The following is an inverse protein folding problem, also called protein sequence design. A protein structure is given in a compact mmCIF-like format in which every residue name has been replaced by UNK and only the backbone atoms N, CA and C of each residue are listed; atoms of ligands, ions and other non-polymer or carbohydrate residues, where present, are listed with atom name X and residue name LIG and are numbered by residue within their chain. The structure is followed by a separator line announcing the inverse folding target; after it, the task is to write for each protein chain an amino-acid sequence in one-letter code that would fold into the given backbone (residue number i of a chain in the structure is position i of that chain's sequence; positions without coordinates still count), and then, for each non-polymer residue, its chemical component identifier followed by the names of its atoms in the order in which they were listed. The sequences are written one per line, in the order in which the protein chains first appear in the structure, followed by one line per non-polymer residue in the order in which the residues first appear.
data_IF_739010314647
#
_entry.id   IF_739010314647
#
_cell.length_a   1.000
_cell.length_b   1.000
_cell.length_c   1.000
_cell.angle_alpha   90.00
_cell.angle_beta   90.00
_cell.angle_gamma   90.00
#
_symmetry.space_group_name_H-M   'P 1'
#
loop_
_entity.id
_entity.type
_entity.pdbx_description
1 polymer ?
#
# COMPACT_ATOMS: atom_id res chain seq x y z
N UNK A 1 0.77 -7.05 24.58
CA UNK A 1 -0.17 -6.63 24.09
C UNK A 1 0.18 -5.88 22.83
N UNK A 2 -0.79 -6.14 21.40
CA UNK A 2 -0.21 -5.33 20.16
C UNK A 2 -1.06 -3.76 20.01
N UNK A 3 0.24 -2.49 20.92
CA UNK A 3 -0.91 -1.73 20.30
C UNK A 3 -0.37 -0.74 20.12
N UNK A 4 -0.06 -0.88 18.87
CA UNK A 4 1.09 0.03 18.15
C UNK A 4 2.51 -0.15 18.17
N UNK A 5 2.69 -0.65 19.82
CA UNK A 5 4.02 -1.39 19.76
C UNK A 5 5.14 -2.45 19.30
N UNK A 6 5.82 -2.52 19.48
CA UNK A 6 6.51 -3.87 18.93
C UNK A 6 6.49 -3.99 17.40
N UNK A 7 7.41 -2.54 16.89
CA UNK A 7 6.60 -2.55 15.04
C UNK A 7 7.93 -2.27 14.52
N UNK A 8 8.69 -3.67 14.50
CA UNK A 8 9.90 -3.53 13.54
C UNK A 8 9.20 -3.44 11.94
N UNK A 9 10.28 -2.96 11.32
CA UNK A 9 10.62 -3.01 9.57
C UNK A 9 11.40 -4.52 9.45
N UNK A 10 10.87 -4.92 8.44
CA UNK A 10 11.29 -6.24 8.09
C UNK A 10 11.45 -6.01 6.23
N UNK A 11 12.31 -6.29 5.74
CA UNK A 11 13.47 -6.26 4.38
C UNK A 11 12.82 -6.95 3.63
N UNK A 12 12.32 -7.01 2.19
CA UNK A 12 11.93 -7.80 1.86
C UNK A 12 13.40 -8.22 0.43
N UNK A 13 12.94 -9.46 -0.04
CA UNK A 13 14.17 -9.17 -1.72
C UNK A 13 14.29 -8.71 -2.37
N UNK A 14 13.12 -7.84 -2.56
CA UNK A 14 13.35 -6.93 -3.96
C UNK A 14 13.68 -5.50 -3.31
N UNK A 15 13.89 -5.45 -2.14
CA UNK A 15 14.55 -4.63 -1.30
C UNK A 15 13.20 -3.13 -0.67
N UNK A 16 11.84 -3.49 -1.02
CA UNK A 16 10.72 -2.96 0.15
C UNK A 16 11.14 -3.22 1.97
N UNK A 17 9.88 -2.94 2.26
CA UNK A 17 10.03 -3.29 3.34
C UNK A 17 8.01 -3.12 4.00
N UNK A 18 8.61 -4.38 5.17
CA UNK A 18 7.22 -4.52 5.69
C UNK A 18 7.04 -3.75 6.73
N UNK A 19 5.79 -3.40 7.26
CA UNK A 19 5.79 -3.06 8.92
C UNK A 19 4.89 -4.67 9.24
N UNK A 20 5.70 -4.81 10.57
CA UNK A 20 4.74 -5.82 11.17
C UNK A 20 4.92 -5.54 12.74
N UNK A 21 4.13 -6.45 13.63
CA UNK A 21 4.35 -6.27 14.97
C UNK A 21 4.43 -7.63 15.38
N UNK A 22 5.18 -7.65 16.78
CA UNK A 22 5.58 -9.10 17.29
C UNK A 22 4.46 -9.04 18.87
N UNK A 23 3.87 -10.16 19.40
CA UNK A 23 3.14 -10.01 21.14
C UNK A 23 4.45 -10.76 22.18
N UNK A 24 5.51 -11.53 21.27
CA UNK A 24 6.65 -12.04 22.17
C UNK A 24 7.96 -11.85 21.46
N UNK A 25 8.63 -11.84 22.51
CA UNK A 25 10.08 -11.75 21.77
C UNK A 25 11.13 -12.83 23.14
N UNK A 26 12.16 -13.49 22.45
CA UNK A 26 12.06 -14.71 23.29
C UNK A 26 13.56 -14.65 23.34
N UNK A 27 14.82 -14.37 24.10
CA UNK A 27 15.81 -14.81 23.65
C UNK A 27 16.53 -15.98 23.35
N UNK A 28 16.84 -16.74 22.46
CA UNK A 28 17.44 -18.37 22.39
C UNK A 28 18.68 -18.39 22.28
N UNK A 29 19.10 -17.47 21.66
CA UNK A 29 20.71 -17.13 22.19
C UNK A 29 21.06 -16.19 22.38
N UNK A 30 22.86 -15.45 23.48
CA UNK A 30 23.39 -14.36 23.03
C UNK A 30 22.80 -13.56 21.53
N UNK A 31 22.08 -12.57 21.71
CA UNK A 31 21.86 -11.90 20.26
C UNK A 31 20.64 -12.26 19.19
N UNK A 32 20.17 -13.25 20.32
CA UNK A 32 19.27 -14.43 18.69
C UNK A 32 17.96 -14.42 19.72
N UNK A 33 16.87 -13.50 19.05
CA UNK A 33 15.79 -13.36 19.47
C UNK A 33 14.70 -14.08 18.62
N UNK A 34 13.91 -14.90 19.10
CA UNK A 34 12.46 -15.43 18.32
C UNK A 34 11.63 -14.56 18.80
N UNK A 35 10.67 -14.34 17.01
CA UNK A 35 9.44 -13.79 17.95
C UNK A 35 8.26 -14.22 17.22
N UNK A 36 6.69 -14.28 18.28
CA UNK A 36 5.84 -14.93 18.18
C UNK A 36 4.84 -13.69 17.95
N UNK A 37 3.62 -14.50 17.59
CA UNK A 37 2.22 -13.71 17.84
C UNK A 37 2.21 -12.42 16.39
N UNK A 38 2.84 -12.75 15.56
CA UNK A 38 3.02 -11.75 14.63
C UNK A 38 2.13 -11.18 14.03
N UNK A 39 1.47 -10.07 14.02
CA UNK A 39 0.62 -9.45 13.06
C UNK A 39 1.23 -8.67 12.12
N UNK A 40 1.02 -9.03 10.44
CA UNK A 40 1.91 -9.01 9.67
C UNK A 40 0.95 -8.04 8.76
N UNK A 41 2.17 -7.18 7.54
CA UNK A 41 1.55 -6.41 6.84
C UNK A 41 0.82 -4.94 7.19
N UNK A 42 1.29 -4.35 7.95
CA UNK A 42 0.51 -2.89 9.17
C UNK A 42 0.63 -1.59 8.16
N UNK A 43 -0.02 -1.18 8.47
CA UNK A 43 -0.02 0.32 7.38
C UNK A 43 0.25 0.14 5.76
N UNK A 44 -0.56 -0.37 5.51
CA UNK A 44 -0.66 -0.66 3.60
C UNK A 44 0.80 -1.67 3.03
N UNK A 45 1.13 -2.42 4.29
CA UNK A 45 2.57 -3.19 3.28
C UNK A 45 2.33 -4.87 3.39
N UNK A 46 0.95 -5.55 3.28
CA UNK A 46 0.29 -6.56 3.16
C UNK A 46 1.19 -7.31 1.55
N UNK A 47 1.65 -6.33 0.83
CA UNK A 47 2.33 -6.86 -0.39
C UNK A 47 3.32 -7.75 -0.16
N UNK A 48 3.93 -6.45 0.59
CA UNK A 48 5.42 -6.78 0.95
C UNK A 48 5.18 -8.04 1.69
N UNK A 49 4.33 -8.49 3.02
CA UNK A 49 4.40 -9.16 3.75
C UNK A 49 4.34 -10.87 3.23
N UNK A 50 3.65 -10.68 1.96
CA UNK A 50 2.91 -11.63 1.15
C UNK A 50 4.34 -12.08 0.33
N UNK A 51 5.62 -11.64 0.87
CA UNK A 51 7.02 -11.97 -0.04
C UNK A 51 7.06 -13.14 0.69
N UNK A 52 8.07 -13.93 0.26
CA UNK A 52 8.68 -15.16 1.08
C UNK A 52 9.95 -14.53 1.22
N UNK A 53 10.39 -14.61 2.88
CA UNK A 53 11.48 -14.19 3.13
C UNK A 53 12.63 -15.18 3.58
N UNK A 54 13.50 -15.11 2.77
CA UNK A 54 14.57 -15.62 2.92
C UNK A 54 15.75 -15.05 4.28
N UNK A 55 16.59 -15.94 5.41
CA UNK A 55 17.40 -16.21 6.03
C UNK A 55 18.44 -14.58 5.86
N UNK A 56 18.47 -13.47 6.31
CA UNK A 56 19.42 -12.48 6.13
C UNK A 56 18.79 -11.39 6.05
N UNK A 57 17.32 -11.51 5.82
CA UNK A 57 16.98 -9.95 5.27
C UNK A 57 17.03 -9.22 6.46
N UNK A 58 17.17 -8.19 6.27
CA UNK A 58 17.19 -6.89 7.58
C UNK A 58 16.18 -6.64 8.33
N UNK A 59 16.39 -6.49 9.61
CA UNK A 59 15.58 -6.46 10.54
C UNK A 59 15.41 -4.65 11.40
N UNK A 60 14.90 -4.05 11.70
CA UNK A 60 14.99 -2.49 12.18
C UNK A 60 13.76 -2.46 13.50
N UNK A 61 13.83 -2.39 14.62
CA UNK A 61 12.90 -2.28 15.46
C UNK A 61 12.75 -0.65 15.65
N UNK A 62 11.41 -0.34 15.55
CA UNK A 62 11.27 1.38 15.35
C UNK A 62 10.81 1.00 16.63
N UNK A 63 11.90 1.55 17.20
CA UNK A 63 11.91 2.76 18.95
C UNK A 63 11.98 4.06 18.70
N UNK A 64 12.31 4.56 19.98
CA UNK A 64 12.53 6.34 20.08
C UNK A 64 14.16 6.61 19.37
N UNK A 65 14.92 5.67 18.75
CA UNK A 65 16.10 5.96 18.37
C UNK A 65 15.91 6.12 16.63
N UNK A 66 14.74 5.52 16.42
CA UNK A 66 14.26 6.06 14.71
C UNK A 66 13.39 7.72 14.73
N UNK A 67 14.06 8.39 14.57
CA UNK A 67 13.16 9.87 13.75
C UNK A 67 13.35 9.99 12.63
N UNK A 68 12.41 10.32 11.87
CA UNK A 68 11.95 10.84 10.77
C UNK A 68 13.41 11.44 10.41
N UNK A 69 13.74 11.57 8.78
CA UNK A 69 14.62 11.76 8.32
C UNK A 69 14.38 13.48 8.11
N UNK A 70 13.35 14.05 8.54
CA UNK A 70 13.02 15.79 7.97
C UNK A 70 12.43 15.65 6.89
N UNK A 71 11.90 15.26 5.54
CA UNK A 71 11.79 15.16 4.66
C UNK A 71 10.47 16.38 4.30
N UNK A 72 10.93 17.62 3.92
CA UNK A 72 9.76 18.49 3.40
C UNK A 72 8.78 17.69 2.71
N UNK A 73 7.43 18.65 2.11
CA UNK A 73 6.23 18.19 1.30
C UNK A 73 6.79 18.11 0.19
N UNK A 74 7.55 19.32 -0.29
CA UNK A 74 7.84 19.45 -1.49
C UNK A 74 9.38 18.59 -2.04
N UNK A 75 9.90 17.83 -0.85
CA UNK A 75 11.20 17.06 -1.20
C UNK A 75 10.36 15.44 -1.64
N UNK A 76 9.33 14.93 -1.06
CA UNK A 76 8.53 14.08 -1.14
C UNK A 76 8.82 13.37 -2.51
N UNK A 77 9.39 12.26 -2.96
CA UNK A 77 9.18 11.42 -3.96
C UNK A 77 10.65 12.05 -4.87
N UNK A 78 11.15 13.22 -4.84
CA UNK A 78 12.59 13.60 -5.59
C UNK A 78 13.31 12.58 -4.99
N UNK A 79 14.36 12.45 -6.15
CA UNK A 79 15.44 11.97 -5.98
C UNK A 79 16.41 12.30 -5.34
N UNK A 80 17.05 12.57 -3.72
CA UNK A 80 17.67 13.63 -2.86
C UNK A 80 19.17 12.59 -2.72
N UNK A 81 20.56 13.79 -2.70
CA UNK A 81 21.41 13.15 -2.17
C UNK A 81 21.66 13.00 -0.60
N UNK A 82 21.67 11.66 0.35
CA UNK A 82 21.61 11.71 1.35
C UNK A 82 23.03 11.49 1.97
N UNK A 83 23.73 12.28 2.97
CA UNK A 83 24.41 11.94 3.70
C UNK A 83 24.34 11.25 4.70
N UNK A 84 24.94 9.93 5.27
CA UNK A 84 24.51 9.57 6.61
C UNK A 84 25.72 8.96 7.44
N UNK A 85 25.92 9.29 8.43
CA UNK A 85 27.35 9.09 9.22
C UNK A 85 26.82 9.72 10.64
N UNK A 86 27.71 9.84 11.66
CA UNK A 86 27.75 9.74 13.02
C UNK A 86 27.89 11.22 13.12
N UNK A 87 26.73 11.58 14.20
CA UNK A 87 26.79 13.34 14.48
C UNK A 87 27.62 13.88 15.13
N UNK A 88 28.63 15.01 14.56
CA UNK A 88 29.92 15.30 15.77
C UNK A 88 30.69 15.60 14.71
N UNK A 89 30.52 14.29 13.81
CA UNK A 89 32.02 14.52 12.79
C UNK A 89 32.18 14.84 11.74
N UNK A 90 33.80 15.39 11.03
CA UNK A 90 33.59 16.29 10.00
C UNK A 90 32.94 15.31 8.53
N UNK A 91 31.90 16.04 7.54
CA UNK A 91 31.32 15.76 6.39
C UNK A 91 32.50 14.84 5.29
N UNK A 92 32.92 13.86 5.50
CA UNK A 92 34.22 13.09 4.90
C UNK A 92 33.72 11.75 4.62
N UNK A 93 34.51 11.24 3.19
CA UNK A 93 33.78 9.86 3.26
C UNK A 93 34.71 8.75 4.26
N UNK A 94 34.69 9.12 5.01
CA UNK A 94 35.32 8.39 6.22
C UNK A 94 34.45 7.76 7.63
N UNK A 95 33.87 9.40 7.98
CA UNK A 95 32.72 8.96 8.69
C UNK A 95 30.74 9.27 8.19
N UNK A 96 30.95 9.32 6.96
CA UNK A 96 29.71 9.41 6.29
C UNK A 96 29.81 8.85 4.90
N UNK A 97 28.90 7.90 4.51
CA UNK A 97 28.36 7.33 3.36
C UNK A 97 27.20 8.50 2.75
N UNK A 98 27.30 8.51 1.46
CA UNK A 98 26.26 9.26 0.29
C UNK A 98 25.67 8.27 -0.16
N UNK A 99 24.05 8.54 -0.82
CA UNK A 99 23.39 7.77 -0.86
C UNK A 99 22.26 8.55 -1.81
N UNK A 100 21.99 8.10 -3.29
CA UNK A 100 20.63 8.73 -3.80
C UNK A 100 19.36 7.99 -3.70
N UNK A 101 18.46 8.69 -3.21
CA UNK A 101 17.41 7.52 -3.04
C UNK A 101 16.16 9.21 -2.74
N UNK A 102 14.89 8.29 -3.16
CA UNK A 102 13.46 9.43 -3.24
C UNK A 102 12.82 8.71 -2.07
N UNK A 103 12.40 9.17 -1.62
CA UNK A 103 11.17 8.88 -0.17
C UNK A 103 10.21 9.31 0.27
N UNK A 104 9.02 9.38 0.90
CA UNK A 104 8.16 10.10 1.46
C UNK A 104 6.66 9.97 0.87
N UNK A 105 6.50 9.53 -0.44
CA UNK A 105 5.75 9.20 -1.23
C UNK A 105 4.69 8.11 -0.61
N UNK A 106 5.21 6.89 -0.37
CA UNK A 106 4.10 5.58 0.40
C UNK A 106 3.42 6.45 1.55
N UNK A 107 3.92 7.15 2.68
CA UNK A 107 2.79 7.93 3.71
C UNK A 107 2.03 8.41 3.28
N UNK A 108 2.44 9.47 1.77
CA UNK A 108 0.64 10.28 1.15
C UNK A 108 -0.07 9.31 0.57
N UNK A 109 0.53 8.23 0.15
CA UNK A 109 -0.73 7.05 -0.75
C UNK A 109 -1.57 6.11 -0.23
N UNK A 110 -2.80 6.64 -0.71
CA UNK A 110 -4.04 5.95 0.19
C UNK A 110 -3.92 4.47 -0.09
N UNK A 111 -4.41 3.80 0.85
CA UNK A 111 -4.12 2.22 1.13
C UNK A 111 -5.37 1.71 -0.08
N UNK A 112 -4.41 0.28 -0.48
CA UNK A 112 -5.58 -0.09 -1.63
C UNK A 112 -6.78 -0.96 -1.16
N UNK A 113 -7.84 -0.35 -2.07
CA UNK A 113 -9.23 -1.10 -1.37
C UNK A 113 -9.65 -2.34 -1.40
N UNK A 114 -10.53 -2.80 -0.49
CA UNK A 114 -10.94 -4.32 -0.18
C UNK A 114 -12.52 -4.89 -0.07
N UNK A 115 -12.12 -5.88 0.18
CA UNK A 115 -13.62 -6.59 -0.20
C UNK A 115 -14.09 -6.50 -1.26
N UNK A 116 -13.45 -7.08 -2.44
CA UNK A 116 -13.87 -6.80 -3.74
C UNK A 116 -14.95 -7.65 -4.42
N UNK A 117 -16.51 -7.44 -4.76
CA UNK A 117 -17.27 -8.26 -5.00
C UNK A 117 -17.88 -7.36 -6.39
N UNK A 118 -18.08 -8.18 -6.81
CA UNK A 118 -18.93 -8.19 -8.83
C UNK A 118 -19.74 -9.29 -8.93
N UNK A 119 -20.85 -9.08 -9.67
CA UNK A 119 -22.14 -9.65 -9.85
C UNK A 119 -22.59 -9.16 -11.30
N UNK A 120 -22.45 -10.34 -12.24
CA UNK A 120 -22.88 -10.02 -13.80
C UNK A 120 -24.42 -10.14 -13.79
N UNK A 121 -25.35 -9.34 -13.74
CA UNK A 121 -26.64 -9.29 -14.65
C UNK A 121 -26.74 -10.00 -15.92
N UNK A 122 -28.19 -10.17 -15.88
CA UNK A 122 -28.97 -10.97 -16.85
C UNK A 122 -28.99 -10.25 -17.98
N UNK A 123 -28.86 -8.87 -17.94
CA UNK A 123 -28.38 -7.79 -19.32
C UNK A 123 -26.85 -7.92 -19.81
N UNK A 124 -26.05 -8.66 -19.07
CA UNK A 124 -24.56 -8.09 -18.97
C UNK A 124 -23.83 -6.92 -18.64
N UNK A 125 -24.50 -6.47 -17.85
CA UNK A 125 -23.76 -5.56 -17.00
C UNK A 125 -23.03 -6.41 -15.45
N UNK A 126 -22.19 -5.39 -15.38
CA UNK A 126 -20.86 -6.05 -14.33
C UNK A 126 -21.32 -4.99 -13.34
N UNK A 127 -21.94 -5.78 -12.10
CA UNK A 127 -22.09 -4.15 -10.62
C UNK A 127 -20.53 -4.91 -10.01
N UNK A 128 -19.85 -4.09 -9.51
CA UNK A 128 -18.33 -3.77 -8.64
C UNK A 128 -18.72 -2.99 -7.94
N UNK A 129 -18.28 -3.28 -6.37
CA UNK A 129 -18.82 -2.78 -5.50
C UNK A 129 -17.46 -2.75 -4.24
N UNK A 130 -16.50 -2.11 -3.58
CA UNK A 130 -15.49 -2.40 -2.82
C UNK A 130 -15.52 -1.45 -1.85
N UNK A 131 -14.72 -1.56 -0.36
CA UNK A 131 -14.46 -0.99 0.78
C UNK A 131 -13.35 -0.20 1.07
N UNK A 132 -13.85 1.03 1.11
CA UNK A 132 -12.90 1.70 1.54
C UNK A 132 -11.83 1.62 2.74
N UNK A 133 -10.41 1.95 2.55
CA UNK A 133 -9.61 1.75 3.50
C UNK A 133 -9.42 3.23 4.46
N UNK A 134 -9.00 2.96 5.22
CA UNK A 134 -8.63 4.95 5.97
C UNK A 134 -7.16 4.38 6.39
N UNK A 135 -6.37 5.19 6.42
CA UNK A 135 -5.03 5.63 7.37
C UNK A 135 -4.88 6.61 8.13
N UNK A 136 -5.52 7.86 8.29
CA UNK A 136 -5.73 8.86 8.97
C UNK A 136 -6.50 8.64 9.56
N UNK A 137 -6.07 8.86 11.24
CA UNK A 137 -7.26 8.79 12.29
C UNK A 137 -8.86 7.57 12.08
N UNK A 138 -8.53 6.56 11.81
CA UNK A 138 -9.03 5.36 11.36
C UNK A 138 -9.51 4.03 12.20
N UNK A 139 -8.52 4.27 13.63
CA UNK A 139 -9.27 3.85 14.56
C UNK A 139 -10.32 3.87 15.45
N UNK A 140 -10.28 4.99 15.55
CA UNK A 140 -11.54 5.84 16.20
C UNK A 140 -13.20 5.06 15.98
N UNK A 141 -13.19 4.77 17.31
CA UNK A 141 -14.92 3.87 16.99
C UNK A 141 -15.72 5.04 18.14
N UNK A 142 -15.79 6.27 17.51
CA UNK A 142 -16.75 7.00 18.20
C UNK A 142 -17.52 7.59 17.09
N UNK A 143 -17.27 7.56 15.84
CA UNK A 143 -17.79 7.99 14.97
C UNK A 143 -18.20 6.95 14.11
N UNK A 144 -19.75 7.39 13.21
CA UNK A 144 -20.42 6.01 12.38
C UNK A 144 -19.62 5.60 11.36
N UNK A 145 -18.76 6.66 10.91
CA UNK A 145 -17.59 5.79 9.55
C UNK A 145 -15.97 6.92 10.28
N UNK A 146 -15.60 6.35 9.29
CA UNK A 146 -13.62 6.46 9.35
C UNK A 146 -13.76 7.76 8.55
N UNK A 147 -12.71 8.47 9.16
CA UNK A 147 -12.47 9.86 8.30
C UNK A 147 -12.02 8.92 6.94
N UNK A 148 -12.12 10.43 6.03
CA UNK A 148 -11.64 9.79 4.66
C UNK A 148 -10.01 9.86 4.54
N UNK A 149 -9.61 10.96 5.03
CA UNK A 149 -7.68 11.12 4.89
C UNK A 149 -7.51 11.54 3.80
N UNK A 150 -8.32 12.10 2.94
CA UNK A 150 -8.08 12.38 1.47
C UNK A 150 -8.95 13.63 1.28
N UNK A 151 -8.68 14.97 0.67
CA UNK A 151 -9.88 15.98 0.74
C UNK A 151 -11.41 15.25 0.26
N UNK A 152 -10.82 14.23 -1.24
CA UNK A 152 -12.50 13.56 -1.46
C UNK A 152 -13.00 12.05 -1.52
N UNK A 153 -13.55 11.05 -1.42
CA UNK A 153 -13.15 10.00 -2.01
C UNK A 153 -13.50 9.96 -3.19
N UNK A 154 -12.95 9.46 -3.71
CA UNK A 154 -12.21 9.45 -5.02
C UNK A 154 -12.04 8.33 -5.44
N UNK A 155 -12.29 7.48 -6.89
CA UNK A 155 -11.53 6.00 -7.03
C UNK A 155 -11.23 6.02 -9.08
N UNK A 156 -9.94 5.61 -9.11
CA UNK A 156 -9.58 5.54 -10.23
C UNK A 156 -10.05 3.68 -10.37
N UNK A 157 -10.62 3.51 -11.80
CA UNK A 157 -10.97 2.37 -11.95
C UNK A 157 -10.24 2.19 -13.55
N UNK A 158 -9.73 0.98 -13.57
CA UNK A 158 -8.99 0.78 -15.27
C UNK A 158 -9.32 -0.32 -15.69
N UNK A 159 -9.63 -0.76 -16.59
CA UNK A 159 -9.81 -2.25 -17.48
C UNK A 159 -9.06 -2.46 -17.92
N UNK A 160 -8.36 -3.49 -17.75
CA UNK A 160 -7.32 -4.33 -18.95
C UNK A 160 -7.52 -5.41 -19.65
N UNK A 161 -7.13 -5.92 -20.33
CA UNK A 161 -6.73 -7.04 -21.32
C UNK A 161 -5.68 -7.23 -21.78
N UNK A 162 -4.87 -8.18 -21.37
CA UNK A 162 -3.70 -8.56 -22.23
C UNK A 162 -2.54 -7.14 -21.60
N UNK A 163 -2.63 -6.68 -20.74
CA UNK A 163 -1.95 -5.12 -20.03
C UNK A 163 -2.41 -4.00 -20.71
N UNK A 164 -3.09 -4.07 -21.70
CA UNK A 164 -3.46 -2.97 -22.36
C UNK A 164 -4.57 -2.48 -22.20
N UNK A 165 -4.70 -1.21 -21.55
CA UNK A 165 -5.61 -0.24 -21.14
C UNK A 165 -6.86 -0.62 -21.84
N UNK A 166 -8.16 -0.59 -21.49
CA UNK A 166 -9.22 -0.51 -22.25
C UNK A 166 -9.87 0.68 -21.94
N UNK A 167 -10.41 0.66 -20.66
CA UNK A 167 -11.26 1.48 -20.12
C UNK A 167 -10.19 2.19 -18.71
N UNK A 168 -10.70 3.67 -18.29
CA UNK A 168 -10.53 4.50 -17.75
C UNK A 168 -11.82 5.28 -17.11
N UNK A 169 -12.20 5.20 -16.09
CA UNK A 169 -12.92 5.80 -14.94
C UNK A 169 -12.50 6.14 -13.44
N UNK A 170 -13.15 7.50 -13.42
CA UNK A 170 -13.71 8.21 -11.76
C UNK A 170 -14.79 7.78 -11.56
N UNK A 171 -15.07 7.67 -10.16
CA UNK A 171 -15.90 7.70 -9.16
C UNK A 171 -15.67 8.29 -7.95
N UNK A 172 -17.09 8.75 -7.41
CA UNK A 172 -16.89 9.54 -6.21
C UNK A 172 -17.34 8.50 -5.09
N UNK A 173 -18.02 7.13 -5.68
CA UNK A 173 -18.67 5.95 -4.62
C UNK A 173 -17.59 4.71 -4.62
N UNK A 174 -18.06 4.37 -3.56
CA UNK A 174 -17.34 2.73 -3.45
C UNK A 174 -18.24 1.35 -4.41
N UNK A 175 -18.35 2.12 -5.69
CA UNK A 175 -19.41 0.87 -6.41
C UNK A 175 -19.24 1.47 -7.86
N UNK A 176 -19.31 0.56 -8.87
CA UNK A 176 -18.88 1.05 -10.22
C UNK A 176 -19.93 0.37 -10.96
N UNK A 177 -20.58 0.25 -12.14
CA UNK A 177 -21.00 -0.31 -13.15
C UNK A 177 -20.68 -0.51 -14.39
N UNK A 178 -20.13 -1.36 -14.72
CA UNK A 178 -19.37 -1.76 -16.51
C UNK A 178 -20.70 -2.56 -17.19
N UNK A 179 -21.52 -1.27 -17.49
CA UNK A 179 -22.87 -1.44 -18.63
C UNK A 179 -22.28 -2.56 -19.75
N UNK A 180 -23.40 -3.25 -20.21
CA UNK A 180 -22.73 -4.11 -21.16
C UNK A 180 -22.78 -3.43 -22.45
N UNK A 181 -23.12 -2.24 -22.58
CA UNK A 181 -23.27 -1.21 -23.68
C UNK A 181 -21.28 -1.02 -24.41
N UNK A 182 -20.79 -0.68 -22.60
CA UNK A 182 -19.24 -0.26 -22.61
C UNK A 182 -18.51 -1.36 -22.69
N UNK A 183 -19.03 -2.95 -22.45
CA UNK A 183 -18.56 -4.16 -22.08
C UNK A 183 -18.12 -4.37 -23.68
N UNK A 184 -18.82 -4.20 -24.55
CA UNK A 184 -19.43 -4.87 -25.46
C UNK A 184 -18.45 -3.42 -26.64
N UNK A 185 -18.07 -2.06 -26.26
CA UNK A 185 -17.79 -1.68 -26.92
C UNK A 185 -16.00 -1.66 -26.61
N UNK A 186 -15.44 -1.98 -25.83
CA UNK A 186 -14.22 -2.16 -25.27
C UNK A 186 -14.00 -3.55 -25.51
N UNK A 187 -14.66 -4.95 -25.19
CA UNK A 187 -14.23 -6.26 -25.61
C UNK A 187 -14.58 -6.99 -26.99
N UNK A 188 -15.94 -6.33 -27.94
CA UNK A 188 -16.60 -7.21 -28.37
C UNK A 188 -17.58 -7.92 -28.10
N UNK A 189 -17.22 -8.66 -27.47
CA UNK A 189 -18.03 -9.56 -26.52
C UNK A 189 -18.23 -9.31 -24.92
N UNK A 190 -19.30 -10.36 -24.52
CA UNK A 190 -19.47 -10.24 -22.92
C UNK A 190 -18.75 -11.49 -22.25
N UNK A 191 -18.36 -11.96 -22.83
CA UNK A 191 -18.04 -13.35 -22.30
C UNK A 191 -15.98 -13.52 -21.89
N UNK A 192 -15.84 -12.50 -22.26
CA UNK A 192 -14.08 -12.05 -22.07
C UNK A 192 -13.91 -11.62 -20.77
N UNK A 193 -12.85 -12.84 -19.90
CA UNK A 193 -12.31 -12.24 -18.88
C UNK A 193 -11.42 -10.78 -18.91
N UNK A 194 -11.35 -10.13 -18.09
CA UNK A 194 -10.65 -8.76 -18.09
C UNK A 194 -9.74 -8.59 -16.52
N UNK A 195 -8.69 -8.10 -16.73
CA UNK A 195 -8.35 -7.20 -15.77
C UNK A 195 -8.71 -6.08 -14.81
N UNK A 196 -9.86 -6.21 -13.42
CA UNK A 196 -10.00 -4.41 -12.95
C UNK A 196 -8.73 -4.15 -12.21
N UNK A 197 -8.57 -2.77 -11.79
CA UNK A 197 -8.12 -2.63 -10.78
C UNK A 197 -8.67 -1.24 -10.45
N UNK A 198 -8.38 -1.02 -8.86
CA UNK A 198 -8.87 0.76 -8.52
C UNK A 198 -8.41 0.88 -7.67
N UNK A 199 -8.18 2.24 -7.37
CA UNK A 199 -6.96 2.78 -6.48
C UNK A 199 -7.77 3.87 -5.90
N UNK A 200 -7.83 4.31 -4.53
CA UNK A 200 -8.38 5.65 -4.05
C UNK A 200 -7.40 6.64 -4.47
N UNK A 201 -7.76 7.90 -4.92
CA UNK A 201 -6.83 8.66 -5.84
C UNK A 201 -6.98 9.72 -3.91
N UNK A 202 -5.25 10.28 -3.62
CA UNK A 202 -5.14 11.34 -3.16
C UNK A 202 -4.56 12.63 -3.96
N UNK A 203 -4.87 14.13 -3.70
CA UNK A 203 -4.82 14.83 -4.42
C UNK A 203 -3.12 15.23 -4.52
N UNK A 204 -2.74 14.67 -3.90
CA UNK A 204 -1.40 14.90 -3.33
C UNK A 204 -0.47 14.25 -4.43
N UNK A 205 -0.77 12.76 -4.20
CA UNK A 205 0.21 12.09 -5.11
C UNK A 205 -0.44 10.95 -5.95
N UNK A 206 -2.04 11.14 -6.67
CA UNK A 206 -2.69 10.66 -7.37
C UNK A 206 -3.17 9.54 -6.60
N UNK A 207 -3.50 8.49 -7.16
CA UNK A 207 -4.10 7.25 -7.50
C UNK A 207 -2.91 6.31 -6.62
N UNK A 208 -3.40 6.28 -5.48
CA UNK A 208 -2.86 5.13 -4.34
C UNK A 208 -2.44 3.35 -5.14
N UNK A 209 -2.00 2.69 -4.25
CA UNK A 209 -2.05 1.15 -4.46
C UNK A 209 -3.58 1.09 -4.96
N UNK A 210 -3.75 0.10 -6.39
CA UNK A 210 -4.54 -0.34 -6.52
C UNK A 210 -5.39 -1.69 -6.54
N UNK A 211 -6.08 -1.95 -6.13
CA UNK A 211 -6.45 -3.94 -5.88
C UNK A 211 -6.50 -3.83 -7.33
N UNK A 212 -6.40 -5.27 -7.44
CA UNK A 212 -6.56 -6.05 -9.15
C UNK A 212 -7.17 -7.12 -8.82
N UNK A 213 -7.88 -7.19 -9.94
CA UNK A 213 -8.73 -9.08 -9.96
C UNK A 213 -8.69 -9.24 -11.44
N UNK A 214 -9.05 -10.14 -11.57
CA UNK A 214 -9.54 -10.90 -13.03
C UNK A 214 -11.28 -11.55 -12.97
N UNK A 215 -12.05 -10.71 -13.53
CA UNK A 215 -12.87 -10.83 -13.76
C UNK A 215 -13.48 -11.89 -14.50
N UNK A 216 -13.56 -13.27 -14.24
CA UNK A 216 -13.95 -14.25 -15.42
C UNK A 216 -16.14 -13.96 -15.82
N UNK A 217 -16.38 -13.73 -16.55
CA UNK A 217 -17.83 -13.87 -17.11
C UNK A 217 -18.40 -15.19 -16.82
N UNK A 218 -19.90 -14.88 -15.68
CA UNK A 218 -20.04 -16.53 -15.05
C UNK A 218 -21.05 -16.95 -16.03
#
# INVERSE_FOLDING_TARGET
MLNGVNSPLLGTPDGSWEVLQFLNAEETQSDQWRLTGLLRGQSGTEREAMQTRPKGMPFILLDEAVSPAGLKAQEAGLELTWRIGASGEDFSDQFFSTTTRAGGLRALQPLEPVHLRSRTDSNGDIHIDWMRRGRIDADSWLAADIPVGEERETYRIEIRKDEKLLRFAEVDEPSWIYKASDRLADLGNLDTEIDLSIAMISAAVGPGRAMRRKLSPK
#
